data_IF_341284454003
#
_entry.id   IF_341284454003
#
_cell.length_a   1.000
_cell.length_b   1.000
_cell.length_c   1.000
_cell.angle_alpha   90.00
_cell.angle_beta   90.00
_cell.angle_gamma   90.00
#
_symmetry.space_group_name_H-M   'P 1'
#
loop_
_entity.id
_entity.type
_entity.pdbx_description
1 polymer ?
#
# COMPACT_ATOMS: atom_id res chain seq x y z
N UNK A 1 2.12 18.85 11.00
CA UNK A 1 2.35 18.70 9.43
C UNK A 1 1.15 19.52 8.89
N UNK A 2 1.59 20.86 8.20
CA UNK A 2 0.39 21.43 7.33
C UNK A 2 -0.50 20.57 6.48
N UNK A 3 -1.75 20.64 6.19
CA UNK A 3 -1.66 20.06 5.30
C UNK A 3 -2.00 19.98 4.00
N UNK A 4 -0.99 20.93 3.30
CA UNK A 4 -0.61 20.87 2.00
C UNK A 4 0.37 19.80 1.89
N UNK A 5 1.38 19.52 3.03
CA UNK A 5 2.08 18.80 3.19
C UNK A 5 1.61 17.03 3.32
N UNK A 6 0.25 16.72 4.13
CA UNK A 6 -0.19 15.79 3.98
C UNK A 6 -0.77 15.17 3.03
N UNK A 7 -1.03 16.32 1.86
CA UNK A 7 -1.98 15.71 0.68
C UNK A 7 -0.85 15.52 -0.24
N UNK A 8 0.21 16.08 -0.15
CA UNK A 8 1.26 15.72 -1.50
C UNK A 8 1.59 14.59 -0.77
N UNK A 9 2.28 14.20 0.89
CA UNK A 9 2.52 12.71 1.15
C UNK A 9 1.84 11.62 1.19
N UNK A 10 0.40 11.95 0.82
CA UNK A 10 -0.81 10.95 0.42
C UNK A 10 -0.85 10.80 -0.78
N UNK A 11 -0.67 11.88 -1.92
CA UNK A 11 -0.95 11.47 -3.35
C UNK A 11 0.43 10.89 -3.76
N UNK A 12 2.21 11.50 -3.29
CA UNK A 12 3.09 10.42 -3.68
C UNK A 12 2.90 9.12 -3.39
N UNK A 13 2.55 8.62 -2.23
CA UNK A 13 2.27 7.64 -1.82
C UNK A 13 1.15 6.42 -2.42
N UNK A 14 0.14 7.10 -3.00
CA UNK A 14 -0.98 6.57 -3.73
C UNK A 14 -0.23 6.16 -4.81
N UNK A 15 0.54 7.27 -5.80
CA UNK A 15 1.61 6.84 -7.18
C UNK A 15 1.95 5.89 -6.91
N UNK A 16 2.84 5.43 -6.00
CA UNK A 16 4.04 4.61 -5.40
C UNK A 16 3.46 3.46 -5.00
N UNK A 17 1.82 3.20 -4.63
CA UNK A 17 1.15 2.07 -4.23
C UNK A 17 0.96 1.29 -5.33
N UNK A 18 0.42 2.02 -6.48
CA UNK A 18 0.00 1.52 -7.93
C UNK A 18 1.06 1.01 -8.46
N UNK A 19 2.41 1.73 -8.39
CA UNK A 19 3.87 1.23 -9.21
C UNK A 19 4.70 0.25 -8.60
N UNK A 20 4.10 -0.17 -7.28
CA UNK A 20 4.83 -1.43 -6.40
C UNK A 20 4.60 -2.59 -6.84
N UNK A 21 5.65 -3.25 -7.62
CA UNK A 21 6.40 -4.37 -8.01
C UNK A 21 6.08 -5.54 -6.54
N UNK A 22 5.39 -6.33 -6.44
CA UNK A 22 5.70 -7.39 -5.10
C UNK A 22 6.59 -8.25 -4.90
N UNK A 23 7.83 -6.86 -4.65
CA UNK A 23 9.14 -7.65 -4.00
C UNK A 23 9.41 -7.73 -2.64
N UNK A 24 9.58 -8.71 -1.81
CA UNK A 24 9.69 -8.85 -0.16
C UNK A 24 11.50 -8.11 -0.32
N UNK A 25 11.33 -7.00 0.94
CA UNK A 25 12.65 -6.55 1.13
C UNK A 25 12.93 -5.41 1.54
N UNK A 26 13.69 -5.43 2.35
CA UNK A 26 14.85 -3.98 2.27
C UNK A 26 15.13 -3.09 0.99
N UNK A 27 15.01 -3.20 -0.10
CA UNK A 27 14.99 -2.97 -1.34
C UNK A 27 14.46 -1.90 -1.81
N UNK A 28 12.94 -3.13 -1.45
CA UNK A 28 11.62 -1.80 -1.77
C UNK A 28 11.00 -0.74 -1.21
N UNK A 29 11.61 -0.45 0.27
CA UNK A 29 11.21 -0.09 1.66
C UNK A 29 12.41 1.69 0.71
N UNK A 30 13.42 1.44 0.45
CA UNK A 30 14.16 2.76 0.44
C UNK A 30 13.47 3.35 -0.72
N UNK A 31 13.21 2.74 -1.89
CA UNK A 31 12.86 3.01 -3.42
C UNK A 31 11.59 3.52 -3.32
N UNK A 32 10.42 3.48 -1.87
CA UNK A 32 9.62 3.43 -2.14
C UNK A 32 9.02 4.99 -1.02
N UNK A 33 9.81 4.30 -0.11
CA UNK A 33 9.57 5.64 0.60
C UNK A 33 10.77 6.87 1.11
N UNK A 34 11.70 6.63 0.27
CA UNK A 34 12.69 7.95 -0.27
C UNK A 34 11.65 8.82 -0.85
N UNK A 35 11.47 8.85 -2.35
CA UNK A 35 10.71 9.75 -2.78
C UNK A 35 9.05 10.29 -2.08
N UNK A 36 8.19 9.56 -0.87
CA UNK A 36 7.44 10.04 -0.26
C UNK A 36 8.20 11.27 0.85
N UNK A 37 9.17 10.83 1.49
CA UNK A 37 10.02 11.44 2.91
C UNK A 37 10.14 12.96 2.06
N UNK A 38 10.56 12.85 0.65
CA UNK A 38 11.37 14.34 0.31
C UNK A 38 10.36 15.32 -0.37
N UNK A 39 9.12 14.13 -0.65
CA UNK A 39 8.14 14.96 -0.86
C UNK A 39 7.50 15.66 0.27
N UNK A 40 7.70 15.32 1.64
CA UNK A 40 7.33 15.93 2.70
C UNK A 40 8.21 16.93 3.07
N UNK A 41 9.57 16.48 2.06
CA UNK A 41 10.64 17.72 3.05
C UNK A 41 10.90 16.94 4.73
N UNK A 42 11.07 15.86 4.91
CA UNK A 42 11.57 15.00 5.93
C UNK A 42 12.67 14.34 4.76
N UNK A 43 13.94 14.57 6.70
CA UNK A 43 15.23 13.21 5.95
C UNK A 43 14.63 12.17 6.15
N UNK A 44 15.70 11.42 5.17
CA UNK A 44 15.52 10.33 3.75
C UNK A 44 17.26 9.33 4.96
N UNK A 45 17.81 9.86 6.10
CA UNK A 45 18.88 9.19 6.09
C UNK A 45 18.03 8.35 7.56
N UNK A 46 17.29 8.66 8.15
CA UNK A 46 16.72 7.78 9.07
C UNK A 46 16.59 5.71 8.45
N UNK A 47 15.64 5.94 7.30
CA UNK A 47 15.35 5.33 6.32
C UNK A 47 16.49 3.93 6.90
N UNK A 48 17.89 4.08 6.47
CA UNK A 48 18.60 3.16 6.42
C UNK A 48 18.64 2.61 8.29
N UNK A 49 18.43 3.02 8.95
CA UNK A 49 18.11 2.24 10.11
C UNK A 49 16.90 1.80 10.03
N UNK A 50 15.75 2.17 9.70
CA UNK A 50 14.24 1.93 9.56
C UNK A 50 14.71 0.34 8.74
N UNK A 51 14.95 0.14 7.60
CA UNK A 51 15.36 -0.93 6.87
C UNK A 51 15.64 -1.98 7.94
N UNK A 52 16.25 -1.86 9.00
CA UNK A 52 16.37 -2.76 9.53
C UNK A 52 15.00 -3.60 10.59
N UNK A 53 14.33 -3.18 10.64
CA UNK A 53 12.68 -3.77 11.51
C UNK A 53 11.76 -3.39 9.91
N UNK A 54 11.82 -3.16 8.87
CA UNK A 54 11.02 -2.92 8.02
C UNK A 54 10.16 -4.28 7.38
N UNK A 55 10.98 -5.32 8.29
CA UNK A 55 10.21 -7.12 7.77
C UNK A 55 8.64 -6.79 8.83
N UNK A 56 8.37 -6.34 9.63
CA UNK A 56 7.55 -6.01 10.24
C UNK A 56 6.06 -5.07 9.50
N UNK A 57 6.25 -3.93 9.34
CA UNK A 57 5.75 -2.91 8.60
C UNK A 57 4.97 -3.81 6.95
N UNK A 58 6.19 -4.42 6.88
CA UNK A 58 6.02 -5.12 5.02
C UNK A 58 4.78 -6.19 5.49
N UNK A 59 5.30 -6.72 5.99
CA UNK A 59 4.00 -8.00 6.44
C UNK A 59 3.02 -7.55 6.54
N UNK A 60 2.73 -6.47 7.69
CA UNK A 60 1.37 -6.10 7.74
C UNK A 60 1.02 -5.40 6.30
N UNK A 61 1.58 -4.76 5.60
CA UNK A 61 1.12 -4.01 4.63
C UNK A 61 0.94 -5.27 3.81
N UNK A 62 1.70 -5.94 3.45
CA UNK A 62 1.38 -7.15 2.17
C UNK A 62 -0.43 -7.87 2.96
N UNK A 63 -0.18 -8.08 3.73
CA UNK A 63 -1.29 -9.12 5.14
C UNK A 63 -2.28 -7.92 4.39
N UNK A 64 -2.28 -6.64 4.84
CA UNK A 64 -3.50 -5.83 4.80
C UNK A 64 -4.03 -5.60 3.26
N UNK A 65 -2.80 -5.60 2.43
CA UNK A 65 -3.13 -5.15 1.13
C UNK A 65 -4.18 -7.27 0.36
N UNK A 66 -3.37 -7.72 0.69
CA UNK A 66 -3.87 -9.13 0.36
C UNK A 66 -5.30 -9.20 0.64
N UNK A 67 -5.61 -8.81 2.05
CA UNK A 67 -7.01 -9.00 2.62
C UNK A 67 -7.75 -8.02 2.05
N UNK A 68 -7.48 -7.21 1.56
CA UNK A 68 -8.91 -6.14 0.85
C UNK A 68 -9.22 -6.42 -0.33
N UNK A 69 -7.78 -7.09 -1.64
CA UNK A 69 -7.59 -7.36 -2.63
C UNK A 69 -9.01 -9.00 -2.49
N UNK A 70 -8.82 -10.15 -1.76
CA UNK A 70 -9.71 -11.06 -1.52
C UNK A 70 -11.08 -10.57 -1.18
N UNK A 71 -10.87 -9.79 -0.01
CA UNK A 71 -12.52 -8.81 0.35
C UNK A 71 -13.34 -8.36 -0.91
N UNK A 72 -12.67 -7.81 -1.46
CA UNK A 72 -13.47 -6.80 -2.94
C UNK A 72 -13.74 -7.79 -3.75
N UNK A 73 -12.76 -8.70 -4.14
CA UNK A 73 -12.81 -9.42 -5.29
C UNK A 73 -14.31 -10.46 -4.51
N UNK A 74 -14.65 -11.43 -3.91
CA UNK A 74 -15.61 -12.01 -3.19
C UNK A 74 -16.87 -10.71 -2.90
N UNK A 75 -16.38 -9.47 -3.07
CA UNK A 75 -17.94 -8.42 -2.86
C UNK A 75 -18.12 -8.20 -4.24
N UNK A 76 -17.33 -8.29 -4.84
CA UNK A 76 -17.67 -8.22 -6.60
C UNK A 76 -18.43 -9.92 -7.34
N UNK A 77 -17.91 -10.74 -6.62
CA UNK A 77 -18.32 -11.82 -7.34
C UNK A 77 -19.53 -12.08 -6.74
N UNK A 78 -20.29 -11.80 -5.36
CA UNK A 78 -21.48 -11.93 -5.18
C UNK A 78 -22.24 -10.73 -5.67
N UNK A 79 -21.91 -9.68 -5.94
CA UNK A 79 -22.57 -8.62 -6.48
C UNK A 79 -23.13 -8.96 -7.69
N UNK A 80 -22.71 -9.69 -8.61
CA UNK A 80 -22.48 -9.90 -9.99
C UNK A 80 -23.83 -11.52 -9.78
N UNK A 81 -23.24 -11.87 -9.15
CA UNK A 81 -24.91 -13.06 -9.15
C UNK A 81 -26.18 -13.08 -8.46
N UNK A 82 -26.53 -12.30 -9.74
CA UNK A 82 -28.22 -12.24 -9.62
C UNK A 82 -28.72 -13.52 -8.91
N UNK A 83 -30.12 -13.70 -8.10
CA UNK A 83 -30.87 -14.94 -7.84
C UNK A 83 -31.30 -15.67 -9.07
N UNK A 84 -30.41 -16.39 -9.52
CA UNK A 84 -31.28 -17.38 -10.72
C UNK A 84 -32.37 -17.85 -9.75
N UNK A 85 -33.57 -17.88 -10.68
CA UNK A 85 -34.90 -18.25 -10.29
C UNK A 85 -34.59 -20.11 -10.15
N UNK A 86 -34.79 -20.53 -9.62
CA UNK A 86 -34.62 -22.26 -9.60
C UNK A 86 -35.55 -22.86 -10.87
N UNK A 87 -35.32 -23.54 -11.93
CA UNK A 87 -36.24 -23.89 -12.85
C UNK A 87 -36.32 -24.86 -12.02
N UNK A 88 -38.34 -24.73 -12.19
CA UNK A 88 -39.17 -26.04 -11.49
C UNK A 88 -38.85 -27.22 -12.07
#
# INVERSE_FOLDING_TARGET
VPWAIAIAGVLIASVISLSAVSLPGSISFVVSIGPIALAMGVPVEPLALLVAVEMLPDLMRTLGNVTMNVAVTSAVDRSVRTPETPAT
#
